data_IF_710868347440
#
_entry.id   IF_710868347440
#
_cell.length_a   1.000
_cell.length_b   1.000
_cell.length_c   1.000
_cell.angle_alpha   90.00
_cell.angle_beta   90.00
_cell.angle_gamma   90.00
#
_symmetry.space_group_name_H-M   'P 1'
#
loop_
_entity.id
_entity.type
_entity.pdbx_description
1 polymer ?
#
# COMPACT_ATOMS: atom_id res chain seq x y z
N UNK A 1 14.10 2.38 28.05
CA UNK A 1 13.85 1.38 26.55
C UNK A 1 12.84 1.79 26.22
N UNK A 2 12.25 3.40 25.47
CA UNK A 2 11.20 3.37 24.88
C UNK A 2 10.28 3.02 24.36
N UNK A 3 9.80 2.14 24.48
CA UNK A 3 9.11 0.79 23.42
C UNK A 3 8.52 1.66 22.45
N UNK A 4 8.94 1.16 21.24
CA UNK A 4 8.37 1.80 20.25
C UNK A 4 7.01 1.51 19.87
N UNK A 5 5.80 2.21 20.56
CA UNK A 5 4.48 1.74 20.07
C UNK A 5 3.82 1.85 18.45
N UNK A 6 3.45 0.28 18.27
CA UNK A 6 3.58 0.49 16.67
C UNK A 6 2.02 0.43 16.51
N UNK A 7 1.78 1.00 15.12
CA UNK A 7 0.82 1.02 14.86
C UNK A 7 -0.17 0.05 13.68
N UNK A 8 -0.79 -0.91 13.98
CA UNK A 8 -1.13 -1.28 12.21
C UNK A 8 -1.96 -0.95 11.45
N UNK A 9 -1.37 -0.85 10.01
CA UNK A 9 -1.68 -0.09 8.88
C UNK A 9 -3.04 0.26 8.45
N UNK A 10 -3.89 -0.59 9.08
CA UNK A 10 -5.25 -0.77 9.02
C UNK A 10 -5.79 0.18 9.34
N UNK A 11 -5.25 0.37 11.15
CA UNK A 11 -5.83 1.80 11.86
C UNK A 11 -5.60 2.79 11.15
N UNK A 12 -4.01 2.81 10.97
CA UNK A 12 -3.57 3.96 10.04
C UNK A 12 -4.33 4.32 9.07
N UNK A 13 -4.98 3.64 7.91
CA UNK A 13 -5.42 3.88 6.88
C UNK A 13 -7.14 4.39 7.61
N UNK A 14 -7.13 3.74 8.44
CA UNK A 14 -8.71 4.21 8.87
C UNK A 14 -8.93 5.41 9.44
N UNK A 15 -7.87 5.92 10.52
CA UNK A 15 -8.04 6.95 11.28
C UNK A 15 -7.52 8.08 9.97
N UNK A 16 -6.85 7.52 9.12
CA UNK A 16 -6.18 9.04 7.74
C UNK A 16 -7.47 10.01 7.48
N UNK A 17 -8.32 8.48 6.66
CA UNK A 17 -9.64 8.77 6.06
C UNK A 17 -10.46 9.73 7.13
N UNK A 18 -10.85 8.80 8.32
CA UNK A 18 -11.56 9.66 9.12
C UNK A 18 -11.49 11.40 9.60
N UNK A 19 -10.05 11.75 9.28
CA UNK A 19 -9.26 12.79 10.11
C UNK A 19 -9.82 13.39 8.40
N UNK A 20 -10.08 13.49 7.13
CA UNK A 20 -10.20 13.86 6.10
C UNK A 20 -11.92 13.74 5.11
N UNK A 21 -12.42 13.17 6.37
CA UNK A 21 -13.53 12.90 6.55
C UNK A 21 -14.23 12.51 5.08
N UNK A 22 -13.02 11.76 4.99
CA UNK A 22 -14.03 10.96 3.76
C UNK A 22 -14.02 8.97 3.81
N UNK A 23 -14.48 8.19 3.31
CA UNK A 23 -14.71 7.11 3.27
C UNK A 23 -13.93 6.54 1.90
N UNK A 24 -12.88 5.22 2.25
CA UNK A 24 -12.74 3.90 1.53
C UNK A 24 -13.48 4.42 0.12
N UNK A 25 -14.65 4.32 0.22
CA UNK A 25 -15.71 4.24 -0.87
C UNK A 25 -15.11 5.61 -2.06
N UNK A 26 -15.11 6.75 -1.07
CA UNK A 26 -15.55 7.88 -1.82
C UNK A 26 -13.92 7.71 -2.31
N UNK A 27 -12.66 7.67 -1.73
CA UNK A 27 -11.30 7.95 -2.07
C UNK A 27 -11.43 6.78 -3.42
N UNK A 28 -11.35 5.68 -3.45
CA UNK A 28 -11.53 4.55 -4.25
C UNK A 28 -12.27 5.11 -5.56
N UNK A 29 -13.59 5.73 -5.97
CA UNK A 29 -14.46 6.49 -6.54
C UNK A 29 -13.69 7.82 -7.32
N UNK A 30 -12.82 8.45 -6.55
CA UNK A 30 -12.35 9.42 -7.47
C UNK A 30 -10.78 9.28 -8.34
N UNK A 31 -10.53 7.62 -7.72
CA UNK A 31 -9.29 6.91 -8.68
C UNK A 31 -10.03 6.45 -9.55
N UNK A 32 -10.85 6.59 -10.10
CA UNK A 32 -11.94 5.31 -10.96
C UNK A 32 -10.68 5.64 -12.49
N UNK A 33 -10.27 4.74 -12.25
CA UNK A 33 -9.21 4.00 -13.78
C UNK A 33 -8.89 2.68 -13.73
N UNK A 34 -9.27 2.49 -15.00
CA UNK A 34 -9.03 0.99 -15.23
C UNK A 34 -7.90 0.20 -14.58
N UNK A 35 -7.88 -1.01 -14.93
CA UNK A 35 -7.19 -1.81 -14.40
C UNK A 35 -5.46 -1.33 -15.15
N UNK A 36 -5.47 -0.91 -15.90
CA UNK A 36 -4.05 -1.18 -17.02
C UNK A 36 -2.93 0.26 -17.02
N UNK A 37 -3.81 1.59 -16.45
CA UNK A 37 -3.69 2.51 -16.03
C UNK A 37 -2.93 2.60 -14.42
N UNK A 38 -3.68 2.02 -13.53
CA UNK A 38 -3.46 1.84 -12.02
C UNK A 38 -1.90 0.65 -12.22
N UNK A 39 -1.92 0.06 -13.07
CA UNK A 39 -0.55 -1.00 -13.26
C UNK A 39 0.48 -0.23 -13.63
N UNK A 40 0.21 0.82 -14.69
CA UNK A 40 1.36 1.34 -15.41
C UNK A 40 1.63 2.49 -13.77
N UNK A 41 0.92 2.94 -13.15
CA UNK A 41 1.07 3.81 -12.26
C UNK A 41 2.18 3.09 -10.54
N UNK A 42 1.71 1.40 -10.69
CA UNK A 42 2.63 0.87 -9.56
C UNK A 42 3.90 0.86 -10.13
N UNK A 43 3.82 0.25 -11.38
CA UNK A 43 5.15 -0.24 -12.23
C UNK A 43 6.31 0.88 -11.90
N UNK A 44 5.49 2.36 -11.99
CA UNK A 44 6.25 3.44 -11.54
C UNK A 44 7.08 3.37 -10.29
N UNK A 45 6.36 2.70 -9.02
CA UNK A 45 6.51 2.71 -7.79
C UNK A 45 7.07 1.50 -7.39
N UNK A 46 6.83 0.64 -7.44
CA UNK A 46 7.05 -0.84 -7.30
C UNK A 46 8.17 -1.72 -8.23
N UNK A 47 9.65 -2.19 -7.67
CA UNK A 47 10.50 -3.14 -8.12
C UNK A 47 9.51 -4.55 -8.37
N UNK A 48 9.08 -4.78 -9.72
CA UNK A 48 8.60 -6.10 -10.29
C UNK A 48 8.92 -6.63 -11.23
N UNK A 49 8.90 -7.59 -11.66
CA UNK A 49 8.96 -8.16 -13.11
C UNK A 49 8.22 -8.35 -13.58
N UNK A 50 8.18 -8.79 -15.07
CA UNK A 50 6.97 -8.62 -16.23
C UNK A 50 5.87 -9.69 -15.39
N UNK A 51 6.28 -10.85 -14.83
CA UNK A 51 5.38 -11.96 -14.05
C UNK A 51 4.67 -11.54 -12.71
N UNK A 52 5.76 -11.15 -12.59
CA UNK A 52 5.35 -10.22 -11.00
C UNK A 52 4.16 -9.35 -11.22
N UNK A 53 4.12 -8.43 -12.19
CA UNK A 53 3.10 -7.25 -12.68
C UNK A 53 1.58 -8.29 -13.13
N UNK A 54 2.10 -9.30 -14.03
CA UNK A 54 0.73 -10.01 -14.14
C UNK A 54 0.36 -10.73 -13.41
N UNK A 55 0.90 -11.33 -11.87
CA UNK A 55 0.30 -11.75 -11.11
C UNK A 55 -0.51 -11.19 -10.05
N UNK A 56 -0.35 -9.46 -9.56
CA UNK A 56 -0.79 -8.70 -9.45
C UNK A 56 -1.73 -7.91 -9.59
N UNK A 57 -1.98 -8.21 -11.20
CA UNK A 57 -2.96 -7.61 -12.21
C UNK A 57 -4.10 -9.22 -12.41
N UNK A 58 -3.93 -10.27 -12.23
CA UNK A 58 -4.94 -11.50 -12.39
C UNK A 58 -5.55 -11.14 -10.73
N UNK A 59 -4.52 -11.24 -10.02
CA UNK A 59 -5.47 -12.08 -8.33
C UNK A 59 -6.17 -10.46 -7.92
N UNK A 60 -5.94 -9.27 -7.91
CA UNK A 60 -6.44 -7.77 -7.63
C UNK A 60 -7.46 -7.39 -7.92
N UNK A 61 -8.56 -7.26 -7.83
CA UNK A 61 -9.35 -6.00 -8.18
C UNK A 61 -9.05 -4.81 -8.21
N UNK A 62 -9.41 -4.10 -9.24
CA UNK A 62 -9.12 -2.25 -9.47
C UNK A 62 -9.05 -1.68 -8.10
N UNK A 63 -10.33 -2.22 -7.39
CA UNK A 63 -10.05 -1.65 -5.73
C UNK A 63 -9.13 -1.79 -5.10
N UNK A 64 -8.80 -3.03 -5.26
CA UNK A 64 -7.59 -3.57 -4.17
C UNK A 64 -6.03 -2.82 -4.70
N UNK A 65 -5.82 -2.93 -5.97
CA UNK A 65 -4.84 -2.55 -6.62
C UNK A 65 -4.77 -0.69 -6.63
N UNK A 66 -5.99 0.25 -6.50
CA UNK A 66 -6.14 1.12 -6.40
C UNK A 66 -5.77 1.64 -4.69
N UNK A 67 -6.39 0.68 -4.02
CA UNK A 67 -5.72 0.93 -2.69
C UNK A 67 -4.76 0.36 -2.49
N UNK A 68 -3.48 -0.39 -2.89
CA UNK A 68 -2.36 -0.66 -2.95
C UNK A 68 -1.44 0.46 -2.98
N UNK A 69 -2.01 1.38 -4.43
CA UNK A 69 -1.60 2.25 -4.73
C UNK A 69 -1.61 3.51 -4.04
N UNK A 70 -2.47 3.59 -3.50
CA UNK A 70 -2.79 4.77 -2.38
C UNK A 70 -1.96 4.88 -1.32
N UNK A 71 -1.83 3.72 -0.33
CA UNK A 71 -1.21 2.82 0.48
C UNK A 71 0.40 3.36 0.57
N UNK A 72 0.80 2.76 -0.63
CA UNK A 72 2.12 3.23 -0.81
C UNK A 72 2.70 4.83 -0.65
N UNK A 73 1.61 5.32 -2.12
CA UNK A 73 1.70 6.61 -2.31
C UNK A 73 1.83 7.28 -0.73
N UNK A 74 0.97 7.03 -0.12
CA UNK A 74 0.41 8.01 1.20
C UNK A 74 1.66 7.44 2.45
N UNK A 75 1.63 6.37 2.73
CA UNK A 75 2.28 5.92 4.08
C UNK A 75 3.84 5.89 3.91
N UNK A 76 4.39 5.18 2.66
CA UNK A 76 5.53 4.60 2.49
C UNK A 76 6.45 5.83 1.05
N UNK A 77 6.17 6.58 0.53
CA UNK A 77 6.53 7.37 -0.71
C UNK A 77 6.50 8.35 -0.36
N UNK A 78 5.41 9.09 0.61
CA UNK A 78 5.59 10.62 0.96
C UNK A 78 5.60 10.85 2.39
N UNK A 79 5.88 9.61 3.48
CA UNK A 79 6.42 9.58 4.60
C UNK A 79 7.54 8.79 4.73
N UNK A 80 8.75 9.25 4.26
CA UNK A 80 9.68 8.66 4.82
C UNK A 80 10.31 8.35 5.81
N UNK A 81 9.52 8.80 7.48
CA UNK A 81 9.96 8.55 8.56
C UNK A 81 8.92 7.25 8.70
N UNK A 82 8.45 6.89 8.37
CA UNK A 82 7.20 5.40 8.68
C UNK A 82 6.48 5.77 10.00
N UNK A 83 6.14 6.87 10.73
CA UNK A 83 5.86 7.55 11.27
C UNK A 83 4.61 7.71 11.33
N UNK A 84 3.39 7.59 12.39
CA UNK A 84 2.38 8.25 11.98
C UNK A 84 1.37 8.50 13.25
N UNK A 85 1.07 9.64 13.41
CA UNK A 85 0.89 10.08 15.13
C UNK A 85 2.51 9.47 16.26
N UNK A 86 3.31 9.62 15.91
CA UNK A 86 4.37 9.29 16.50
C UNK A 86 4.88 7.83 16.88
N UNK A 87 3.79 7.01 16.12
CA UNK A 87 3.79 5.14 16.05
C UNK A 87 4.61 5.01 15.06
N UNK A 88 5.02 3.91 15.09
CA UNK A 88 5.65 3.47 13.79
C UNK A 88 5.10 2.46 13.24
N UNK A 89 4.36 2.99 11.87
CA UNK A 89 3.60 1.66 10.69
C UNK A 89 4.23 0.40 10.76
N UNK A 90 2.98 -0.65 10.93
CA UNK A 90 3.54 -1.99 10.25
C UNK A 90 2.85 -2.41 9.05
N UNK A 91 3.32 -2.89 8.07
CA UNK A 91 5.04 -2.50 7.95
C UNK A 91 5.94 -2.02 8.11
N UNK A 92 6.98 -1.92 9.13
CA UNK A 92 7.94 -0.76 8.68
C UNK A 92 8.45 -0.46 7.67
N UNK A 93 9.10 0.92 7.14
CA UNK A 93 9.11 1.41 5.88
C UNK A 93 10.28 0.54 5.23
N UNK A 94 11.40 -0.01 6.23
CA UNK A 94 12.79 -0.27 5.62
C UNK A 94 12.47 -2.08 5.17
N UNK A 95 11.15 -2.82 5.40
CA UNK A 95 11.03 -4.41 5.16
C UNK A 95 10.21 -3.92 3.76
N UNK A 96 9.74 -3.05 3.40
CA UNK A 96 8.68 -2.83 2.03
C UNK A 96 9.40 -2.39 1.00
N UNK A 97 10.45 -0.93 1.43
CA UNK A 97 10.78 -0.24 0.29
C UNK A 97 12.51 -0.36 0.43
N UNK A 98 13.17 -0.22 -0.98
CA UNK A 98 14.33 -0.20 -1.62
C UNK A 98 14.38 0.96 -1.82
N UNK A 99 15.52 2.26 -1.48
CA UNK A 99 15.50 3.22 -1.67
C UNK A 99 14.36 3.99 -2.09
N UNK A 100 13.89 4.29 -3.18
CA UNK A 100 12.60 4.87 -3.64
C UNK A 100 11.62 4.54 -4.11
N UNK A 101 11.42 3.39 -4.32
CA UNK A 101 10.94 2.52 -4.76
C UNK A 101 10.33 0.92 -3.29
N UNK A 102 8.86 0.23 -3.81
CA UNK A 102 8.28 -0.59 -3.27
C UNK A 102 9.16 -2.16 -3.28
N UNK A 103 9.20 -2.88 -2.77
CA UNK A 103 9.50 -3.90 -3.38
C UNK A 103 8.40 -4.64 -3.48
N UNK A 104 8.64 -6.06 -4.11
CA UNK A 104 7.21 -6.71 -4.14
C UNK A 104 6.77 -7.67 -3.34
N UNK A 105 7.85 -7.88 -2.26
CA UNK A 105 7.88 -8.38 -0.99
C UNK A 105 7.17 -7.60 -0.15
N UNK A 106 7.06 -6.33 -0.57
CA UNK A 106 6.41 -5.14 0.61
C UNK A 106 5.28 -4.67 -0.08
N UNK A 107 4.79 -5.14 -1.49
CA UNK A 107 3.69 -5.18 -1.83
C UNK A 107 2.72 -6.20 -1.18
N UNK A 108 3.10 -7.35 -1.28
CA UNK A 108 3.00 -8.21 -0.31
C UNK A 108 2.33 -8.45 1.34
N UNK A 109 3.67 -7.82 2.01
CA UNK A 109 3.59 -7.33 3.32
C UNK A 109 2.44 -6.23 3.65
N UNK A 110 2.13 -5.30 2.54
CA UNK A 110 1.04 -4.37 2.81
C UNK A 110 -0.20 -4.85 2.60
N UNK A 111 -0.42 -5.92 1.37
CA UNK A 111 -1.96 -6.62 1.04
C UNK A 111 -2.57 -7.19 2.21
N UNK A 112 -1.42 -8.45 3.00
CA UNK A 112 -1.81 -9.09 4.00
C UNK A 112 -1.83 -8.24 5.14
N UNK A 113 -1.46 -6.55 5.62
CA UNK A 113 -1.48 -5.65 6.54
C UNK A 113 -2.85 -5.30 6.42
N UNK A 114 -3.23 -4.89 5.41
CA UNK A 114 -5.02 -4.24 5.18
C UNK A 114 -5.70 -5.52 4.71
N UNK A 115 -5.15 -6.76 5.28
CA UNK A 115 -6.34 -7.59 5.35
C UNK A 115 -6.99 -8.35 4.07
N UNK A 116 -6.51 -8.32 2.55
CA UNK A 116 -6.49 -8.39 1.33
C UNK A 116 -5.57 -10.02 1.29
N UNK A 117 -6.71 -10.89 1.22
CA UNK A 117 -5.76 -12.01 1.44
C UNK A 117 -5.85 -12.58 -0.40
N UNK A 118 -4.58 -12.29 -0.76
CA UNK A 118 -3.98 -12.73 -1.96
C UNK A 118 -2.79 -13.98 -2.00
N UNK A 119 -3.62 -14.92 -2.95
CA UNK A 119 -2.75 -16.41 -3.19
C UNK A 119 -1.87 -15.98 -4.48
N UNK A 120 -0.70 -14.37 -3.97
CA UNK A 120 -0.32 -14.16 -5.11
C UNK A 120 1.27 -15.08 -5.11
N UNK A 121 1.77 -16.10 -5.90
CA UNK A 121 2.76 -16.72 -5.75
C UNK A 121 3.10 -16.55 -7.04
N UNK A 122 4.33 -16.43 -7.43
CA UNK A 122 5.46 -16.31 -8.89
C UNK A 122 6.36 -17.43 -9.20
#
# INVERSE_FOLDING_TARGET
>A
MSGEDYIPLRRVLKDYLREHGITLKDLLSVMDEDKEGIMEALSKRVYMTRAQRMALERHLSSRDLNLLLFVIQAFYILNPSGLYKGLIIEPVREDVMVGDKVTFEGCKMILKALGISSNIEI
#
